data_IF_297035947485
#
_entry.id   IF_297035947485
#
_cell.length_a   1.000
_cell.length_b   1.000
_cell.length_c   1.000
_cell.angle_alpha   90.00
_cell.angle_beta   90.00
_cell.angle_gamma   90.00
#
_symmetry.space_group_name_H-M   'P 1'
#
loop_
_entity.id
_entity.type
_entity.pdbx_description
1 polymer ?
#
# COMPACT_ATOMS: atom_id res chain seq x y z
N UNK A 1 -18.17 11.83 -19.76
CA UNK A 1 -16.86 11.89 -20.23
C UNK A 1 -16.32 11.51 -21.13
N UNK A 2 -15.23 12.17 -22.27
CA UNK A 2 -14.34 11.69 -23.22
C UNK A 2 -12.84 11.09 -22.14
N UNK A 3 -12.22 10.15 -22.49
CA UNK A 3 -11.11 9.75 -21.84
C UNK A 3 -10.11 10.74 -21.63
N UNK A 4 -9.53 12.02 -22.38
CA UNK A 4 -9.02 13.11 -22.50
C UNK A 4 -9.36 14.17 -21.80
N UNK A 5 -11.16 14.04 -20.89
CA UNK A 5 -11.46 14.78 -20.17
C UNK A 5 -11.10 14.19 -18.86
N UNK A 6 -11.20 12.77 -18.59
CA UNK A 6 -10.70 12.21 -17.31
C UNK A 6 -9.49 12.25 -16.94
N UNK A 7 -8.69 12.27 -18.22
CA UNK A 7 -6.76 12.27 -17.50
C UNK A 7 -6.92 13.68 -17.19
N UNK A 8 -7.62 14.96 -17.67
CA UNK A 8 -7.13 15.90 -17.56
C UNK A 8 -7.75 16.56 -16.12
N UNK A 9 -8.81 16.52 -15.56
CA UNK A 9 -9.50 15.67 -14.20
C UNK A 9 -8.24 15.06 -13.20
N UNK A 10 -7.66 13.64 -13.58
CA UNK A 10 -7.17 13.26 -12.80
C UNK A 10 -5.49 14.06 -12.94
N UNK A 11 -5.07 14.64 -13.61
CA UNK A 11 -4.10 15.05 -13.78
C UNK A 11 -4.02 16.30 -12.37
N UNK A 12 -5.29 17.03 -12.07
CA UNK A 12 -4.82 18.27 -11.09
C UNK A 12 -5.38 17.65 -9.82
N UNK A 13 -4.91 17.95 -8.86
CA UNK A 13 -4.53 17.74 -7.22
C UNK A 13 -6.09 18.52 -6.97
N UNK A 14 -6.82 17.62 -6.13
CA UNK A 14 -7.96 17.43 -5.62
C UNK A 14 -8.13 17.17 -4.16
N UNK A 15 -8.59 18.04 -3.00
CA UNK A 15 -9.26 17.86 -1.76
C UNK A 15 -9.81 16.29 -1.78
N UNK A 16 -11.01 16.35 -2.43
CA UNK A 16 -11.85 15.39 -2.84
C UNK A 16 -11.70 14.94 -4.28
N UNK A 17 -12.05 13.95 -4.53
CA UNK A 17 -12.56 13.49 -6.08
C UNK A 17 -14.09 13.38 -6.11
N UNK A 18 -14.77 13.60 -7.30
CA UNK A 18 -16.30 13.42 -7.95
C UNK A 18 -15.95 11.92 -8.18
N UNK A 19 -16.97 11.28 -7.15
CA UNK A 19 -17.03 9.97 -7.79
C UNK A 19 -17.83 9.80 -9.15
N UNK A 20 -18.66 10.21 -9.55
CA UNK A 20 -19.27 10.32 -10.41
C UNK A 20 -18.21 10.24 -12.00
N UNK A 21 -16.82 10.49 -11.47
CA UNK A 21 -15.82 10.18 -12.59
C UNK A 21 -15.42 8.73 -12.33
N UNK A 22 -15.30 8.50 -11.52
CA UNK A 22 -15.27 6.35 -11.39
C UNK A 22 -16.48 5.81 -12.10
N UNK A 23 -17.31 6.08 -12.17
CA UNK A 23 -18.84 5.85 -12.57
C UNK A 23 -18.33 5.78 -14.25
N UNK A 24 -17.97 6.94 -14.48
CA UNK A 24 -17.70 7.09 -15.95
C UNK A 24 -17.03 6.63 -16.57
N UNK A 25 -15.56 6.29 -15.87
CA UNK A 25 -14.61 5.39 -16.56
C UNK A 25 -14.52 3.72 -16.37
N UNK A 26 -15.61 3.42 -15.16
CA UNK A 26 -16.49 2.25 -15.51
C UNK A 26 -17.16 2.03 -17.07
N UNK A 27 -17.92 3.54 -17.08
CA UNK A 27 -18.81 2.52 -18.04
C UNK A 27 -17.84 2.85 -19.49
N UNK A 28 -17.17 3.52 -19.92
CA UNK A 28 -15.75 3.90 -20.80
C UNK A 28 -15.18 2.05 -21.04
N UNK A 29 -15.29 1.76 -19.51
CA UNK A 29 -14.44 0.42 -19.34
C UNK A 29 -15.35 -0.67 -20.11
N UNK A 30 -16.75 -0.88 -19.86
CA UNK A 30 -17.66 -1.76 -20.34
C UNK A 30 -17.87 -1.88 -21.59
N UNK A 31 -18.16 -0.18 -22.52
CA UNK A 31 -18.39 -0.08 -23.63
C UNK A 31 -17.03 -0.07 -24.73
N UNK A 32 -16.11 -0.28 -23.89
CA UNK A 32 -14.75 -0.59 -24.75
C UNK A 32 -14.46 -2.60 -24.70
N UNK A 33 -14.89 -2.78 -24.02
CA UNK A 33 -15.39 -4.46 -23.44
C UNK A 33 -16.27 -5.16 -24.54
N UNK A 34 -17.30 -3.94 -24.90
CA UNK A 34 -18.60 -4.79 -25.97
C UNK A 34 -17.97 -4.86 -27.13
N UNK A 35 -17.00 -3.96 -27.26
CA UNK A 35 -16.51 -3.12 -28.59
C UNK A 35 -15.47 -4.71 -28.66
N UNK A 36 -15.26 -5.13 -28.12
CA UNK A 36 -14.26 -6.11 -28.45
C UNK A 36 -12.43 -5.26 -28.40
N UNK A 37 -12.60 -4.26 -27.83
CA UNK A 37 -11.64 -3.31 -27.42
C UNK A 37 -10.81 -3.42 -26.43
N UNK A 38 -9.91 -4.34 -26.76
CA UNK A 38 -8.57 -4.71 -25.30
C UNK A 38 -7.83 -3.48 -24.63
N UNK A 39 -7.02 -2.68 -26.02
CA UNK A 39 -6.03 -2.03 -25.43
C UNK A 39 -6.84 -0.57 -24.76
N UNK A 40 -8.12 -0.55 -25.32
CA UNK A 40 -9.04 0.80 -24.60
C UNK A 40 -9.51 0.13 -23.42
N UNK A 41 -10.01 -0.99 -23.54
CA UNK A 41 -10.48 -1.81 -22.02
C UNK A 41 -9.23 -1.61 -20.84
N UNK A 42 -8.16 -2.00 -21.23
CA UNK A 42 -7.29 -2.01 -20.83
C UNK A 42 -6.48 -0.59 -20.13
N UNK A 43 -6.53 0.31 -20.84
CA UNK A 43 -6.50 1.61 -20.70
C UNK A 43 -7.64 2.32 -19.13
N UNK A 44 -8.74 2.09 -19.98
CA UNK A 44 -9.67 2.47 -18.92
C UNK A 44 -9.89 1.89 -17.57
N UNK A 45 -9.13 0.48 -17.05
CA UNK A 45 -8.88 0.19 -15.88
C UNK A 45 -7.29 0.68 -15.49
N UNK A 46 -6.61 0.84 -15.76
CA UNK A 46 -5.59 1.98 -15.91
C UNK A 46 -6.14 3.41 -14.90
N UNK A 47 -7.03 3.65 -15.89
CA UNK A 47 -7.22 5.04 -15.35
C UNK A 47 -8.39 4.96 -14.04
N UNK A 48 -8.64 4.04 -14.05
CA UNK A 48 -9.57 3.66 -12.66
C UNK A 48 -9.14 3.37 -11.75
N UNK A 49 -7.53 2.80 -11.70
CA UNK A 49 -6.57 2.35 -10.54
C UNK A 49 -6.66 3.68 -10.07
N UNK A 50 -5.69 5.13 -11.50
CA UNK A 50 -5.34 6.12 -10.92
C UNK A 50 -6.54 6.33 -10.24
N UNK A 51 -7.73 6.72 -10.39
CA UNK A 51 -8.97 7.57 -9.91
C UNK A 51 -8.24 6.82 -7.91
N UNK A 52 -8.81 5.74 -8.04
CA UNK A 52 -9.03 4.98 -6.69
C UNK A 52 -7.68 5.11 -6.30
N UNK A 53 -6.60 5.25 -6.63
CA UNK A 53 -5.92 5.49 -5.41
C UNK A 53 -5.20 7.11 -5.01
N UNK A 54 -6.01 7.76 -6.18
CA UNK A 54 -5.69 9.34 -5.45
C UNK A 54 -6.90 9.31 -4.21
N UNK A 55 -8.31 8.38 -4.81
CA UNK A 55 -9.27 8.66 -3.81
C UNK A 55 -8.69 8.20 -2.53
N UNK A 56 -8.34 7.13 -2.03
CA UNK A 56 -7.50 6.24 -1.05
C UNK A 56 -7.00 6.95 -0.41
N UNK A 57 -5.82 7.49 -0.96
CA UNK A 57 -4.44 8.07 -0.09
C UNK A 57 -4.92 9.51 0.33
N UNK A 58 -6.36 10.47 -0.59
CA UNK A 58 -7.33 11.70 -0.01
C UNK A 58 -7.94 11.07 1.18
N UNK A 59 -8.92 10.20 1.36
CA UNK A 59 -9.26 9.29 2.23
C UNK A 59 -8.70 8.80 3.40
N UNK A 60 -7.27 8.41 3.29
CA UNK A 60 -6.50 7.77 4.30
C UNK A 60 -6.25 9.22 5.35
N UNK A 61 -6.14 10.54 4.53
CA UNK A 61 -5.30 11.56 5.01
C UNK A 61 -6.10 12.31 6.03
N UNK A 62 -7.92 12.48 5.38
CA UNK A 62 -8.83 12.95 5.83
C UNK A 62 -8.98 11.69 7.00
N UNK A 63 -9.03 10.49 6.90
CA UNK A 63 -9.26 9.36 8.36
C UNK A 63 -8.44 10.13 9.54
N UNK A 64 -7.36 10.33 9.05
CA UNK A 64 -5.81 10.99 10.08
C UNK A 64 -6.74 12.05 10.73
N UNK A 65 -7.14 12.83 9.75
CA UNK A 65 -7.71 14.31 10.88
C UNK A 65 -8.62 14.02 11.71
N UNK A 66 -10.21 12.89 11.33
CA UNK A 66 -10.30 12.89 12.08
C UNK A 66 -10.31 11.52 13.00
N UNK A 67 -8.80 11.20 13.32
CA UNK A 67 -8.29 10.23 14.66
C UNK A 67 -8.82 8.85 14.13
N UNK A 68 -8.94 8.59 12.93
CA UNK A 68 -9.37 7.11 12.67
C UNK A 68 -8.43 6.70 11.96
N UNK A 69 -7.26 5.69 13.17
CA UNK A 69 -5.88 5.84 12.71
C UNK A 69 -6.03 4.75 11.98
N UNK A 70 -6.66 3.38 12.28
CA UNK A 70 -7.19 2.14 11.75
C UNK A 70 -6.98 2.24 10.63
N UNK A 71 -8.15 2.77 10.04
CA UNK A 71 -9.11 3.13 9.00
C UNK A 71 -7.84 3.73 8.36
N UNK A 72 -7.41 4.49 8.58
CA UNK A 72 -6.35 5.18 7.98
C UNK A 72 -4.94 4.43 7.21
N UNK A 73 -4.54 3.48 8.57
CA UNK A 73 -3.23 2.55 8.14
C UNK A 73 -3.17 1.72 7.06
N UNK A 74 -4.89 1.25 7.00
CA UNK A 74 -5.71 0.06 6.26
C UNK A 74 -5.71 0.46 4.73
N UNK A 75 -6.13 2.30 4.66
CA UNK A 75 -6.28 2.77 3.40
C UNK A 75 -5.05 3.06 2.59
N UNK A 76 -4.14 3.56 3.41
CA UNK A 76 -2.57 3.80 3.24
C UNK A 76 -2.27 2.20 2.65
N UNK A 77 -2.07 0.77 3.06
CA UNK A 77 -1.55 -0.42 2.39
C UNK A 77 -2.22 -0.83 1.22
N UNK A 78 -3.75 -0.41 1.09
CA UNK A 78 -4.35 -0.75 0.11
C UNK A 78 -4.11 -0.22 -1.32
N UNK A 79 -3.62 1.36 -0.98
CA UNK A 79 -3.02 2.55 -2.01
C UNK A 79 -1.62 1.95 -2.36
N UNK A 80 -0.94 1.37 -1.41
CA UNK A 80 -0.14 1.12 -1.56
C UNK A 80 0.37 -0.35 -2.88
N UNK A 81 -0.59 -1.35 -2.40
CA UNK A 81 -1.17 -2.39 -3.10
C UNK A 81 -1.41 -2.38 -3.85
N UNK A 82 -2.37 -1.54 -4.60
CA UNK A 82 -2.77 -0.86 -5.97
C UNK A 82 -1.66 -0.19 -6.67
N UNK A 83 -0.92 0.50 -5.96
CA UNK A 83 0.47 1.21 -6.84
C UNK A 83 1.42 -0.21 -7.90
N UNK A 84 1.26 -1.16 -6.83
CA UNK A 84 2.41 -1.89 -7.43
C UNK A 84 1.50 -2.82 -8.15
N UNK A 85 0.12 -2.98 -8.25
CA UNK A 85 -0.73 -3.48 -9.41
C UNK A 85 -0.53 -3.01 -10.58
N UNK A 86 -0.83 -1.06 -10.30
CA UNK A 86 -0.94 -0.31 -11.58
C UNK A 86 0.59 -0.39 -12.15
N UNK A 87 1.46 -0.23 -12.11
CA UNK A 87 2.96 -0.59 -12.50
C UNK A 87 3.34 -1.65 -13.43
N UNK A 88 2.64 -2.62 -13.07
CA UNK A 88 2.55 -3.70 -14.19
C UNK A 88 2.16 -3.37 -15.49
N UNK A 89 0.93 -2.61 -15.64
CA UNK A 89 0.22 -2.37 -16.67
C UNK A 89 0.61 -0.98 -17.28
N UNK A 90 0.72 -0.08 -16.82
CA UNK A 90 1.19 1.58 -16.85
C UNK A 90 2.31 2.08 -16.42
N UNK A 91 3.05 2.86 -17.43
CA UNK A 91 4.23 3.46 -17.28
C UNK A 91 4.09 4.61 -15.98
N UNK A 92 4.57 4.55 -14.81
CA UNK A 92 4.45 5.39 -13.87
C UNK A 92 5.66 6.24 -13.81
N UNK A 93 6.79 6.14 -14.61
CA UNK A 93 7.71 7.02 -14.39
C UNK A 93 7.85 8.00 -15.92
N UNK A 94 6.67 8.02 -16.23
CA UNK A 94 6.69 8.82 -17.52
C UNK A 94 6.05 10.39 -17.43
N UNK A 95 7.23 11.24 -17.18
CA UNK A 95 6.32 12.81 -17.37
C UNK A 95 6.04 13.18 -16.47
N UNK A 96 7.11 13.51 -15.17
CA UNK A 96 6.51 14.56 -14.10
C UNK A 96 5.49 14.05 -13.42
N UNK A 97 5.44 12.69 -13.22
CA UNK A 97 4.60 12.39 -12.03
C UNK A 97 2.72 13.00 -12.35
N UNK A 98 2.59 12.93 -13.74
CA UNK A 98 1.44 13.53 -14.37
C UNK A 98 0.19 13.33 -13.61
N UNK A 99 0.29 11.99 -12.53
CA UNK A 99 -1.41 11.48 -11.99
C UNK A 99 -0.98 12.04 -10.59
N UNK A 100 0.25 11.91 -9.97
CA UNK A 100 0.97 12.69 -8.47
C UNK A 100 1.11 10.92 -8.08
N UNK A 101 1.59 10.05 -8.66
CA UNK A 101 1.59 8.61 -7.98
C UNK A 101 2.81 8.31 -7.37
N UNK A 102 3.91 9.05 -7.77
CA UNK A 102 5.25 8.52 -6.99
C UNK A 102 5.24 9.46 -5.83
N UNK A 103 4.40 10.71 -5.90
CA UNK A 103 4.49 11.64 -4.57
C UNK A 103 3.19 10.64 -3.66
N UNK A 104 2.23 10.27 -4.01
CA UNK A 104 1.45 9.66 -2.99
C UNK A 104 2.22 8.30 -2.79
N UNK A 105 3.16 7.38 -3.36
CA UNK A 105 3.51 6.42 -3.23
C UNK A 105 4.64 6.56 -1.93
N UNK A 106 4.84 8.23 -2.02
CA UNK A 106 6.15 8.54 -0.95
C UNK A 106 5.40 8.58 0.52
N UNK A 107 4.27 9.80 0.02
CA UNK A 107 3.97 10.15 1.43
C UNK A 107 2.81 8.98 2.06
N UNK A 108 2.71 8.01 1.41
CA UNK A 108 2.20 7.09 1.95
C UNK A 108 3.51 6.53 3.01
N UNK A 109 4.97 6.35 2.45
CA UNK A 109 5.80 5.91 3.60
C UNK A 109 6.27 6.62 4.50
N UNK A 110 6.36 8.13 4.25
CA UNK A 110 6.34 8.97 5.01
C UNK A 110 5.26 9.43 6.14
N UNK A 111 3.88 8.81 6.17
CA UNK A 111 3.34 8.98 7.08
C UNK A 111 3.12 7.62 8.21
N UNK A 112 3.31 6.67 7.39
CA UNK A 112 3.39 4.74 8.26
C UNK A 112 4.50 4.95 9.23
N UNK A 113 5.88 5.90 8.68
CA UNK A 113 7.13 5.83 9.78
C UNK A 113 6.48 6.62 11.35
N UNK A 114 5.35 7.49 11.08
CA UNK A 114 4.76 7.70 12.50
C UNK A 114 3.46 7.32 13.05
N UNK A 115 3.11 5.89 13.15
CA UNK A 115 2.34 5.16 13.25
C UNK A 115 3.00 3.84 14.34
N UNK A 116 2.36 3.73 15.65
CA UNK A 116 3.02 3.19 16.64
C UNK A 116 2.99 1.71 16.32
N UNK A 117 2.26 1.28 15.26
CA UNK A 117 2.55 -0.33 14.91
C UNK A 117 3.74 -1.03 14.54
N UNK A 118 4.20 -1.95 15.45
CA UNK A 118 5.53 -2.63 15.16
C UNK A 118 5.65 -4.55 14.81
N UNK A 119 4.25 -4.29 15.41
CA UNK A 119 4.31 -5.92 15.39
C UNK A 119 2.92 -6.30 14.34
N UNK A 120 3.25 -7.53 13.59
CA UNK A 120 2.41 -7.79 12.86
C UNK A 120 2.21 -9.47 12.58
N UNK A 121 1.15 -9.97 12.10
CA UNK A 121 0.97 -11.57 11.79
C UNK A 121 1.59 -11.67 10.66
N UNK A 122 2.67 -12.82 10.57
CA UNK A 122 2.39 -13.40 9.27
C UNK A 122 2.34 -14.72 8.51
N UNK A 123 1.88 -15.10 8.22
CA UNK A 123 0.94 -16.40 7.77
C UNK A 123 2.37 -17.26 7.00
N UNK A 124 2.58 -18.61 7.74
CA UNK A 124 3.25 -19.53 6.65
C UNK A 124 2.00 -20.54 5.92
N UNK A 125 1.93 -20.89 5.02
CA UNK A 125 1.00 -21.73 4.14
C UNK A 125 1.92 -22.29 2.92
N UNK A 126 1.43 -23.38 3.14
CA UNK A 126 1.27 -24.19 1.18
C UNK A 126 -0.26 -24.18 1.16
N UNK A 127 0.24 -23.59 -0.23
CA UNK A 127 -0.58 -23.27 -1.66
C UNK A 127 -0.58 -24.11 -2.24
N UNK A 128 -2.05 -24.87 -2.36
CA UNK A 128 -2.20 -26.65 -2.82
C UNK A 128 -2.58 -26.08 -4.05
N UNK A 129 -3.85 -25.53 -4.56
CA UNK A 129 -4.01 -24.96 -5.65
C UNK A 129 -5.21 -23.87 -5.71
N UNK A 130 -4.84 -23.17 -7.28
CA UNK A 130 -5.29 -22.10 -7.41
C UNK A 130 -5.40 -21.95 -9.24
N UNK A 131 -6.58 -21.07 -9.36
CA UNK A 131 -7.34 -20.69 -10.41
C UNK A 131 -6.99 -19.00 -11.20
N UNK A 132 -6.61 -19.09 -12.51
CA UNK A 132 -6.69 -18.03 -13.37
C UNK A 132 -8.22 -17.25 -13.27
N UNK A 133 -8.18 -15.82 -12.99
CA UNK A 133 -9.33 -15.30 -12.51
C UNK A 133 -9.53 -14.98 -13.80
N UNK A 134 -9.25 -15.16 -14.89
CA UNK A 134 -9.32 -14.61 -16.18
C UNK A 134 -10.64 -15.63 -16.88
N UNK A 135 -10.13 -17.02 -16.94
CA UNK A 135 -10.36 -18.23 -17.49
C UNK A 135 -10.79 -19.20 -15.95
N UNK A 136 -10.92 -19.11 -15.33
CA UNK A 136 -11.43 -20.25 -14.02
C UNK A 136 -10.39 -21.53 -14.21
N UNK A 137 -9.63 -21.79 -15.15
CA UNK A 137 -8.76 -22.45 -15.52
C UNK A 137 -7.68 -22.96 -13.97
N UNK A 138 -7.45 -24.44 -13.65
CA UNK A 138 -6.17 -24.13 -13.13
C UNK A 138 -5.18 -23.94 -12.87
N UNK A 139 -3.98 -23.29 -12.36
CA UNK A 139 -3.03 -23.15 -12.54
C UNK A 139 -1.93 -24.51 -12.34
N UNK A 140 -1.07 -24.37 -13.83
CA UNK A 140 -0.58 -25.72 -14.21
C UNK A 140 0.95 -24.91 -14.48
N UNK A 141 1.89 -25.34 -14.28
CA UNK A 141 3.09 -25.59 -14.93
C UNK A 141 3.22 -26.59 -16.26
N UNK A 142 2.48 -27.46 -16.34
CA UNK A 142 2.71 -28.61 -17.20
C UNK A 142 1.25 -27.95 -18.42
N UNK A 143 0.37 -27.27 -18.04
CA UNK A 143 -0.41 -27.01 -18.79
C UNK A 143 -0.97 -25.50 -18.64
N UNK A 144 -0.31 -24.70 -18.79
CA UNK A 144 -0.57 -23.29 -18.79
C UNK A 144 -1.73 -22.89 -19.42
N UNK A 145 -2.36 -21.80 -19.20
CA UNK A 145 -3.43 -21.25 -19.95
C UNK A 145 -3.41 -20.43 -20.72
N UNK A 146 -2.31 -19.60 -20.58
CA UNK A 146 -1.37 -18.15 -21.18
C UNK A 146 -1.27 -17.14 -20.60
N UNK A 147 -2.83 -17.38 -19.81
CA UNK A 147 -2.72 -15.71 -18.43
C UNK A 147 -1.95 -15.89 -17.57
N UNK A 148 -0.78 -14.37 -17.90
CA UNK A 148 -0.21 -13.81 -17.08
C UNK A 148 -0.34 -12.99 -15.50
N UNK A 149 -0.22 -13.87 -14.26
CA UNK A 149 -0.39 -13.26 -12.99
C UNK A 149 -0.23 -11.65 -13.29
N UNK A 150 -1.21 -10.66 -12.52
CA UNK A 150 -0.41 -9.30 -12.34
C UNK A 150 -0.68 -8.36 -14.16
N UNK A 151 -0.96 -9.10 -15.41
CA UNK A 151 -1.29 -8.56 -16.62
C UNK A 151 -3.14 -8.27 -17.06
N UNK A 152 -2.70 -7.34 -17.49
CA UNK A 152 -4.44 -6.92 -17.97
C UNK A 152 -5.20 -7.84 -19.02
N UNK A 153 -6.20 -8.40 -19.30
CA UNK A 153 -7.21 -8.93 -20.40
C UNK A 153 -8.39 -8.56 -20.39
N UNK A 154 -8.61 -7.79 -21.47
CA UNK A 154 -10.02 -7.03 -21.30
C UNK A 154 -10.60 -6.66 -20.50
N UNK A 155 -9.80 -5.17 -19.83
CA UNK A 155 -9.99 -4.80 -18.70
C UNK A 155 -10.13 -5.28 -17.45
N UNK A 156 -9.61 -6.14 -17.54
CA UNK A 156 -9.37 -7.00 -16.04
C UNK A 156 -7.73 -7.77 -15.73
N UNK A 157 -8.14 -7.49 -14.52
CA UNK A 157 -6.52 -7.74 -14.04
C UNK A 157 -6.24 -9.55 -13.34
N UNK A 158 -5.58 -10.14 -14.07
CA UNK A 158 -5.51 -11.52 -13.86
C UNK A 158 -4.79 -11.95 -12.69
N UNK A 159 -5.60 -12.58 -11.54
CA UNK A 159 -4.94 -12.96 -10.72
C UNK A 159 -4.62 -14.18 -10.61
N UNK A 160 -3.92 -15.04 -9.62
CA UNK A 160 -4.29 -16.33 -9.12
C UNK A 160 -5.50 -16.24 -7.69
N UNK A 161 -6.55 -16.59 -8.07
CA UNK A 161 -7.13 -17.34 -7.09
C UNK A 161 -7.06 -18.88 -5.98
N UNK A 162 -6.23 -18.39 -4.76
CA UNK A 162 -6.11 -19.66 -4.24
C UNK A 162 -7.43 -20.57 -3.72
N UNK A 163 -7.50 -21.50 -4.23
CA UNK A 163 -8.57 -22.88 -3.69
C UNK A 163 -8.24 -23.42 -2.74
N UNK A 164 -7.37 -23.83 -2.81
CA UNK A 164 -6.78 -24.77 -2.02
C UNK A 164 -5.48 -24.53 -0.86
N UNK A 165 -5.49 -24.43 0.68
CA UNK A 165 -4.35 -23.92 1.43
C UNK A 165 -3.93 -24.46 2.66
N UNK A 166 -3.23 -25.12 3.30
CA UNK A 166 -2.24 -25.67 4.45
C UNK A 166 -1.73 -24.68 4.51
N UNK A 167 -2.28 -24.26 5.94
CA UNK A 167 -1.59 -23.28 7.24
C UNK A 167 -0.74 -23.92 7.83
N UNK A 168 0.48 -23.51 7.81
CA UNK A 168 1.90 -23.67 8.72
C UNK A 168 1.65 -23.86 9.61
N UNK A 169 2.10 -21.99 10.17
CA UNK A 169 2.17 -21.14 11.02
C UNK A 169 1.82 -19.89 11.42
N UNK A 170 1.53 -19.48 12.49
CA UNK A 170 1.67 -18.06 12.48
C UNK A 170 3.07 -17.29 13.35
N UNK A 171 3.27 -16.25 12.46
CA UNK A 171 4.58 -15.77 13.39
C UNK A 171 4.32 -14.30 13.59
N UNK A 172 4.71 -13.71 14.42
CA UNK A 172 4.56 -12.24 15.18
C UNK A 172 6.38 -11.72 14.26
N UNK A 173 5.91 -10.89 13.01
CA UNK A 173 7.20 -10.15 12.85
C UNK A 173 6.94 -8.89 12.68
N UNK A 174 8.15 -8.07 12.58
CA UNK A 174 8.53 -6.40 12.91
C UNK A 174 8.49 -5.96 11.47
N UNK A 175 8.19 -6.22 10.02
CA UNK A 175 8.61 -6.24 8.60
C UNK A 175 7.01 -6.76 7.74
N UNK A 176 6.07 -6.91 8.06
CA UNK A 176 5.71 -7.71 7.30
C UNK A 176 5.03 -7.65 5.54
N UNK A 177 4.55 -8.73 4.85
CA UNK A 177 4.18 -8.38 3.47
C UNK A 177 3.42 -7.85 3.50
N UNK A 178 1.97 -7.71 4.18
CA UNK A 178 0.42 -7.49 4.86
C UNK A 178 0.81 -6.19 5.63
N UNK A 179 0.64 -5.12 6.04
CA UNK A 179 0.93 -4.07 6.76
C UNK A 179 -0.53 -4.10 7.76
N UNK A 180 -1.82 -4.52 7.22
CA UNK A 180 -2.94 -4.17 7.34
C UNK A 180 -3.10 -5.58 8.76
N UNK A 181 -2.26 -6.34 8.89
CA UNK A 181 -2.59 -7.51 9.90
C UNK A 181 -1.63 -7.28 11.00
N UNK A 182 -1.70 -5.62 11.31
CA UNK A 182 -0.68 -5.38 12.84
C UNK A 182 -1.24 -6.04 13.48
N UNK A 183 -0.80 -6.11 15.24
CA UNK A 183 -1.38 -6.84 16.12
C UNK A 183 -1.98 -5.85 17.08
N UNK A 184 -2.97 -5.44 17.17
CA UNK A 184 -3.57 -4.75 18.83
C UNK A 184 -2.98 -5.35 19.78
N UNK A 185 -2.47 -5.12 20.82
CA UNK A 185 -2.31 -5.66 22.04
C UNK A 185 -3.64 -5.26 23.06
N UNK A 186 -4.40 -6.41 23.80
CA UNK A 186 -5.67 -5.74 24.49
C UNK A 186 -4.48 -4.74 25.61
N UNK A 187 -5.50 -3.59 26.11
CA UNK A 187 -5.42 -2.70 27.16
C UNK A 187 -3.90 -1.88 27.13
N UNK A 188 -3.22 -1.69 25.70
CA UNK A 188 -2.55 -1.26 24.90
C UNK A 188 -2.76 0.50 24.89
N UNK A 189 -2.30 1.30 24.98
CA UNK A 189 -2.76 2.94 24.50
C UNK A 189 -1.66 2.67 23.65
N UNK A 190 -1.62 3.00 22.37
CA UNK A 190 -1.03 3.18 21.50
C UNK A 190 -1.07 5.29 21.23
N UNK A 191 0.40 5.23 20.70
CA UNK A 191 0.77 7.01 20.95
C UNK A 191 0.43 7.68 19.71
N UNK A 192 -0.24 7.85 19.32
CA UNK A 192 -0.51 8.97 17.53
C UNK A 192 0.22 10.42 17.92
N UNK A 193 0.94 11.01 19.21
CA UNK A 193 0.63 11.90 19.23
C UNK A 193 1.67 12.89 17.61
N UNK A 194 2.79 11.91 17.55
CA UNK A 194 3.41 12.72 16.15
C UNK A 194 2.31 13.16 15.07
N UNK A 195 1.17 12.30 14.85
CA UNK A 195 0.25 12.45 13.32
C UNK A 195 -0.47 13.60 13.98
N UNK A 196 -0.84 13.16 15.45
CA UNK A 196 -1.78 14.31 15.50
C UNK A 196 -1.31 15.80 15.68
N UNK A 197 0.44 16.21 15.61
CA UNK A 197 0.70 16.94 15.89
C UNK A 197 1.22 17.70 14.02
N UNK A 198 1.52 16.54 13.15
CA UNK A 198 1.89 16.46 12.22
C UNK A 198 0.35 17.08 11.30
N UNK A 199 -1.19 16.43 11.74
CA UNK A 199 -1.99 16.72 11.02
C UNK A 199 -2.87 18.22 11.95
N UNK A 200 -1.87 19.33 12.64
CA UNK A 200 -2.45 20.63 12.33
C UNK A 200 -1.92 21.04 11.42
N UNK A 201 -0.95 21.26 11.32
CA UNK A 201 0.38 21.49 10.07
C UNK A 201 -0.30 21.14 8.11
N UNK A 202 -1.13 20.04 8.23
CA UNK A 202 -1.87 19.66 6.88
C UNK A 202 -2.82 20.10 6.37
N UNK A 203 -2.87 21.35 5.94
CA UNK A 203 -4.38 21.50 5.10
C UNK A 203 -4.65 20.81 4.09
N UNK A 204 -4.17 20.85 3.01
CA UNK A 204 -4.40 19.79 1.72
C UNK A 204 -3.93 18.16 2.33
N UNK A 205 -4.28 17.40 1.37
CA UNK A 205 -3.73 15.98 1.38
C UNK A 205 -2.59 15.87 0.73
N UNK A 206 -2.23 16.94 -0.35
CA UNK A 206 -0.90 16.78 -1.12
C UNK A 206 -0.20 17.54 -0.82
N UNK A 207 0.00 18.25 0.50
CA UNK A 207 0.83 19.00 0.98
C UNK A 207 1.92 17.56 1.80
N UNK A 208 3.27 18.73 1.42
CA UNK A 208 4.65 17.84 1.31
C UNK A 208 5.39 17.63 2.69
N UNK A 209 5.68 16.73 2.93
CA UNK A 209 6.47 16.78 4.24
C UNK A 209 7.47 15.64 4.24
N UNK A 210 8.78 15.37 5.37
CA UNK A 210 9.58 14.43 5.21
C UNK A 210 9.82 14.19 6.93
N UNK A 211 9.88 12.25 7.17
CA UNK A 211 10.47 12.15 8.51
C UNK A 211 11.69 11.94 8.30
N UNK A 212 12.23 12.61 9.30
CA UNK A 212 13.86 12.42 9.26
C UNK A 212 13.96 11.40 10.91
N UNK A 213 14.74 10.02 10.85
CA UNK A 213 14.69 9.36 12.05
C UNK A 213 16.28 9.88 12.66
N UNK A 214 16.33 9.81 13.26
CA UNK A 214 17.34 10.09 14.45
C UNK A 214 17.67 9.24 15.32
N UNK A 215 18.71 8.39 15.32
CA UNK A 215 19.13 7.60 16.33
C UNK A 215 19.81 8.17 17.37
N UNK A 216 19.39 7.96 18.51
CA UNK A 216 19.58 8.81 19.60
C UNK A 216 19.75 7.62 20.97
N UNK A 217 20.97 7.55 21.32
CA UNK A 217 21.77 6.29 22.33
C UNK A 217 21.29 6.98 23.56
N UNK A 218 20.55 6.02 23.83
CA UNK A 218 20.14 6.24 25.37
C UNK A 218 20.64 6.93 26.58
N UNK A 219 20.59 7.86 27.67
CA UNK A 219 22.11 7.82 28.59
C UNK A 219 22.44 6.70 29.43
N UNK A 220 22.21 5.66 29.62
CA UNK A 220 22.86 4.46 30.41
C UNK A 220 23.45 4.19 29.54
N UNK A 221 23.72 4.02 28.27
CA UNK A 221 24.63 3.74 27.15
C UNK A 221 25.76 4.43 26.89
N UNK A 222 25.19 5.83 26.89
CA UNK A 222 26.51 6.63 26.22
C UNK A 222 28.01 6.46 27.32
N UNK A 223 28.02 6.18 28.27
CA UNK A 223 29.19 6.19 28.97
C UNK A 223 29.42 4.83 29.35
N UNK A 224 29.06 3.69 28.45
CA UNK A 224 29.42 2.53 29.23
C UNK A 224 30.59 1.80 28.13
N UNK A 225 31.88 1.19 28.63
CA UNK A 225 33.01 0.66 27.81
C UNK A 225 33.11 -0.48 26.95
N UNK A 226 33.05 -0.55 25.99
CA UNK A 226 32.98 -1.56 25.09
C UNK A 226 32.98 -2.89 25.43
N UNK A 227 34.10 -3.35 26.61
CA UNK A 227 34.21 -4.71 27.11
C UNK A 227 32.88 -4.61 28.15
N UNK A 228 32.28 -3.44 28.99
CA UNK A 228 31.47 -3.71 29.90
C UNK A 228 30.30 -4.43 29.86
N UNK A 229 29.69 -5.10 30.60
CA UNK A 229 28.58 -6.06 30.13
C UNK A 229 27.51 -4.58 29.94
N UNK A 230 26.25 -5.47 28.99
CA UNK A 230 25.61 -4.41 28.11
C UNK A 230 24.32 -4.00 29.42
N UNK A 231 24.14 -2.63 29.83
CA UNK A 231 22.87 -2.01 30.21
C UNK A 231 21.51 -3.30 30.00
N UNK A 232 21.44 -3.75 28.87
CA UNK A 232 20.07 -3.90 28.55
C UNK A 232 20.03 -5.04 29.17
N UNK A 233 20.58 -5.87 30.39
CA UNK A 233 20.69 -7.40 31.21
C UNK A 233 20.87 -8.32 30.05
N UNK A 234 21.05 -8.19 29.26
CA UNK A 234 21.36 -9.48 28.28
C UNK A 234 22.64 -10.02 28.65
N UNK A 235 23.35 -9.56 29.88
CA UNK A 235 24.56 -10.81 30.17
C UNK A 235 25.63 -10.37 29.16
N UNK A 236 25.51 -9.46 28.08
CA UNK A 236 26.65 -9.86 26.70
C UNK A 236 27.30 -8.79 27.01
N UNK A 237 28.90 -8.71 26.25
CA UNK A 237 29.72 -7.59 26.38
C UNK A 237 28.69 -6.41 25.43
N UNK A 238 29.31 -4.98 25.57
CA UNK A 238 28.34 -4.21 24.83
C UNK A 238 28.44 -4.41 23.64
N UNK A 239 30.05 -4.39 23.11
CA UNK A 239 30.31 -4.29 21.88
C UNK A 239 30.00 -5.57 21.08
N UNK A 240 29.11 -6.34 21.84
CA UNK A 240 28.45 -8.05 20.79
C UNK A 240 27.26 -7.81 20.83
N UNK A 241 26.47 -6.58 21.53
CA UNK A 241 24.58 -6.38 22.09
C UNK A 241 24.28 -5.23 21.47
N UNK A 242 24.94 -3.76 21.65
CA UNK A 242 24.57 -2.65 21.36
C UNK A 242 25.40 -1.88 20.81
N UNK A 243 26.63 -2.55 20.26
CA UNK A 243 27.94 -1.17 19.75
C UNK A 243 27.79 -1.37 18.00
#
# INVERSE_FOLDING_TARGET
MTITEIETYLAIKHSSLDDSIGEEIEQLRKDAISQQNEERANYCWCLKQIYHLQKGFISAVNSLKLKNYEDAWCMFDRVDIGLSNLENNFDTSQGNDRYHLLFIARMIKEYQKLFPYCHFLSRECIIKAEECTICGKPVSLRKPCGHKAGKLYMGELCLRKVTDIELKALCVVTDPFDKYTFLQIPDQEYNYGMLEELMREIDDPYDEFSIETIKVIKPEFKSVGRNELCPCGSGKKYKKCHL
#
